data_IF_438092661039
#
_entry.id   IF_438092661039
#
_cell.length_a   1.000
_cell.length_b   1.000
_cell.length_c   1.000
_cell.angle_alpha   90.00
_cell.angle_beta   90.00
_cell.angle_gamma   90.00
#
_symmetry.space_group_name_H-M   'P 1'
#
loop_
_entity.id
_entity.type
_entity.pdbx_description
1 polymer ?
#
# COMPACT_ATOMS: atom_id res chain seq x y z
N UNK A 1 -19.68 2.46 47.91
CA UNK A 1 -19.84 3.18 46.50
C UNK A 1 -18.63 2.93 45.62
N UNK A 2 -17.35 3.93 46.16
CA UNK A 2 -15.89 3.98 45.59
C UNK A 2 -15.42 2.59 44.62
N UNK A 3 -15.81 1.59 45.70
CA UNK A 3 -14.68 0.52 45.42
C UNK A 3 -15.59 -0.23 44.45
N UNK A 4 -17.24 -0.13 44.02
CA UNK A 4 -17.80 -0.37 42.68
C UNK A 4 -17.45 0.50 41.37
N UNK A 5 -17.33 1.28 41.75
CA UNK A 5 -17.49 2.31 40.88
C UNK A 5 -15.49 2.22 40.42
N UNK A 6 -14.68 2.07 40.93
CA UNK A 6 -13.38 1.73 40.51
C UNK A 6 -13.27 0.52 39.79
N UNK A 7 -14.03 -0.77 39.79
CA UNK A 7 -14.36 -1.69 39.31
C UNK A 7 -14.55 -1.83 38.06
N UNK A 8 -15.64 -1.02 38.18
CA UNK A 8 -16.40 -0.40 36.92
C UNK A 8 -15.36 0.19 36.17
N UNK A 9 -14.94 1.02 36.00
CA UNK A 9 -13.75 1.97 35.49
C UNK A 9 -12.82 0.91 35.07
N UNK A 10 -11.78 -0.33 35.83
CA UNK A 10 -11.49 -0.72 35.69
C UNK A 10 -11.62 -1.65 34.54
N UNK A 11 -13.26 -2.22 34.44
CA UNK A 11 -13.33 -3.31 33.71
C UNK A 11 -13.36 -2.36 32.15
N UNK A 12 -13.90 -1.61 31.73
CA UNK A 12 -14.35 -0.61 30.96
C UNK A 12 -12.63 -0.08 30.24
N UNK A 13 -11.82 -0.12 31.01
CA UNK A 13 -10.59 0.31 30.66
C UNK A 13 -9.67 -1.32 30.26
N UNK A 14 -10.15 -2.25 30.81
CA UNK A 14 -9.53 -3.47 30.08
C UNK A 14 -10.53 -3.79 29.01
N UNK A 15 -11.62 -3.62 29.08
CA UNK A 15 -12.12 -3.99 27.30
C UNK A 15 -12.03 -3.14 25.93
N UNK A 16 -11.83 -1.79 26.44
CA UNK A 16 -11.43 -0.86 25.46
C UNK A 16 -9.62 -1.50 24.93
N UNK A 17 -8.94 -1.97 26.22
CA UNK A 17 -7.69 -2.44 25.34
C UNK A 17 -7.44 -3.63 24.72
N UNK A 18 -8.47 -4.48 25.06
CA UNK A 18 -8.74 -6.08 25.08
C UNK A 18 -9.31 -6.13 23.35
N UNK A 19 -10.39 -4.47 22.94
CA UNK A 19 -10.67 -4.17 21.63
C UNK A 19 -9.82 -3.72 20.92
N UNK A 20 -8.95 -3.06 21.45
CA UNK A 20 -7.61 -2.17 20.28
C UNK A 20 -6.49 -3.08 20.13
N UNK A 21 -6.31 -4.47 20.96
CA UNK A 21 -5.81 -5.32 20.56
C UNK A 21 -6.30 -5.81 19.47
N UNK A 22 -7.07 -6.19 19.35
CA UNK A 22 -8.23 -6.87 18.85
C UNK A 22 -8.04 -6.02 17.17
N UNK A 23 -8.12 -5.23 17.22
CA UNK A 23 -8.28 -4.27 15.93
C UNK A 23 -6.75 -4.35 15.47
N UNK A 24 -5.50 -4.14 16.71
CA UNK A 24 -3.94 -4.05 15.84
C UNK A 24 -3.96 -5.64 15.61
N UNK A 25 -4.23 -6.60 16.08
CA UNK A 25 -4.04 -8.43 15.61
C UNK A 25 -5.32 -8.08 14.39
N UNK A 26 -5.81 -8.02 13.95
CA UNK A 26 -6.81 -8.10 13.12
C UNK A 26 -6.17 -8.55 11.67
N UNK A 27 -6.16 -9.54 10.84
CA UNK A 27 -6.23 -10.61 9.75
C UNK A 27 -6.97 -10.15 8.79
N UNK A 28 -8.15 -9.27 8.44
CA UNK A 28 -8.86 -8.95 7.45
C UNK A 28 -8.45 -8.84 5.92
N UNK A 29 -8.53 -9.61 5.07
CA UNK A 29 -8.00 -9.63 3.49
C UNK A 29 -9.30 -9.26 2.92
N UNK A 30 -9.53 -7.51 2.86
CA UNK A 30 -10.62 -7.21 1.65
C UNK A 30 -10.10 -7.25 0.55
N UNK A 31 -11.24 -7.89 0.08
CA UNK A 31 -11.29 -8.33 -1.34
C UNK A 31 -12.31 -7.42 -2.34
N UNK A 32 -11.76 -6.91 -3.33
CA UNK A 32 -12.17 -5.76 -4.31
C UNK A 32 -12.36 -5.77 -5.61
N UNK A 33 -12.74 -5.45 -6.38
CA UNK A 33 -12.94 -5.41 -7.51
C UNK A 33 -12.89 -3.95 -7.88
N UNK A 34 -11.87 -3.75 -8.74
CA UNK A 34 -10.96 -2.05 -9.08
C UNK A 34 -11.73 -2.03 -10.64
N UNK A 35 -12.30 -1.53 -11.31
CA UNK A 35 -13.39 -0.83 -12.49
C UNK A 35 -12.14 0.50 -13.07
N UNK A 36 -11.48 -0.17 -14.09
CA UNK A 36 -10.32 0.79 -14.65
C UNK A 36 -10.75 1.01 -16.29
N UNK A 37 -10.82 2.16 -16.75
CA UNK A 37 -11.21 2.53 -18.04
C UNK A 37 -10.10 2.11 -19.19
N UNK A 38 -8.84 2.73 -18.43
CA UNK A 38 -7.17 1.98 -19.81
C UNK A 38 -6.87 0.66 -19.07
N UNK A 39 -7.49 0.11 -18.45
CA UNK A 39 -6.75 -1.55 -18.40
C UNK A 39 -6.78 -1.67 -19.54
N UNK A 40 -5.24 -2.44 -19.96
CA UNK A 40 -5.75 -3.47 -21.34
C UNK A 40 -6.30 -4.64 -20.58
N UNK A 41 -7.54 -5.30 -21.82
CA UNK A 41 -8.32 -6.69 -21.64
C UNK A 41 -7.92 -7.34 -20.68
N UNK A 42 -6.51 -8.02 -21.60
CA UNK A 42 -5.42 -8.97 -21.13
C UNK A 42 -5.29 -9.16 -19.44
N UNK A 43 -5.07 -7.74 -19.04
CA UNK A 43 -5.09 -7.70 -17.67
C UNK A 43 -6.43 -7.74 -16.50
N UNK A 44 -7.99 -8.01 -17.14
CA UNK A 44 -9.04 -8.60 -16.86
C UNK A 44 -8.81 -9.67 -15.71
N UNK A 45 -9.53 -9.29 -14.47
CA UNK A 45 -9.14 -10.79 -13.66
C UNK A 45 -7.69 -10.63 -13.21
N UNK A 46 -6.87 -9.84 -13.19
CA UNK A 46 -5.23 -9.66 -12.61
C UNK A 46 -5.56 -9.48 -11.12
N UNK A 47 -5.59 -10.57 -10.36
CA UNK A 47 -5.29 -10.44 -8.43
C UNK A 47 -3.95 -9.85 -8.28
N UNK A 48 -4.32 -8.63 -7.60
CA UNK A 48 -3.18 -8.16 -6.68
C UNK A 48 -3.48 -8.02 -5.25
N UNK A 49 -2.28 -8.87 -4.57
CA UNK A 49 -2.17 -8.60 -2.89
C UNK A 49 -1.92 -7.61 -2.18
N UNK A 50 -2.07 -6.54 -1.80
CA UNK A 50 -1.56 -5.30 -1.59
C UNK A 50 -1.48 -5.26 -0.28
N UNK A 51 -0.64 -5.17 0.58
CA UNK A 51 -0.13 -4.91 1.97
C UNK A 51 1.09 -3.49 2.25
N UNK A 52 0.75 -3.39 3.49
CA UNK A 52 1.41 -1.89 3.51
C UNK A 52 1.68 -1.70 5.01
N UNK A 53 2.65 -1.22 6.05
CA UNK A 53 2.79 -0.69 7.03
C UNK A 53 2.85 -2.08 7.95
N UNK A 54 3.98 -2.80 7.52
CA UNK A 54 4.29 -4.55 8.50
C UNK A 54 4.96 -3.92 9.52
N UNK A 55 5.83 -2.84 10.12
CA UNK A 55 6.86 -2.71 11.14
C UNK A 55 7.12 -3.88 11.40
N UNK A 56 6.51 -3.85 13.21
CA UNK A 56 6.90 -4.84 14.14
C UNK A 56 6.02 -6.27 13.99
N UNK A 57 5.01 -6.56 13.33
CA UNK A 57 3.84 -7.19 13.52
C UNK A 57 4.80 -8.74 12.32
N UNK A 58 4.32 -9.53 12.89
CA UNK A 58 4.93 -11.35 12.36
C UNK A 58 3.37 -11.36 11.77
N UNK A 59 3.79 -11.80 10.43
CA UNK A 59 2.21 -12.03 9.60
C UNK A 59 2.37 -13.55 10.02
N UNK A 60 1.13 -13.86 10.35
CA UNK A 60 0.60 -14.95 10.40
C UNK A 60 0.17 -16.29 9.50
N UNK A 61 1.00 -17.33 9.76
CA UNK A 61 0.55 -18.27 8.27
C UNK A 61 -0.78 -18.64 8.24
N UNK A 62 -1.32 -18.07 9.10
CA UNK A 62 -3.26 -18.32 9.17
C UNK A 62 -3.46 -17.67 7.65
N UNK A 63 -2.85 -16.11 7.22
CA UNK A 63 -3.27 -15.27 6.74
C UNK A 63 -3.48 -15.86 5.25
N UNK A 64 -2.20 -17.82 4.49
CA UNK A 64 -2.49 -18.00 3.55
C UNK A 64 -4.23 -18.61 3.61
N UNK A 65 -4.47 -18.94 4.42
CA UNK A 65 -5.67 -19.95 4.38
C UNK A 65 -6.59 -18.93 4.21
N UNK A 66 -6.89 -17.88 4.01
CA UNK A 66 -8.13 -16.61 3.75
C UNK A 66 -8.41 -17.06 2.52
N UNK A 67 -9.75 -17.60 2.77
CA UNK A 67 -10.74 -18.11 1.53
C UNK A 67 -10.53 -16.89 0.13
N UNK A 68 -10.30 -15.72 0.01
CA UNK A 68 -10.39 -14.97 -0.65
C UNK A 68 -8.95 -14.74 -1.88
N UNK A 69 -7.94 -15.66 -0.74
CA UNK A 69 -6.60 -15.68 -1.98
C UNK A 69 -6.43 -17.62 -2.40
N UNK A 70 -7.83 -18.33 -2.32
CA UNK A 70 -8.06 -19.58 -2.63
C UNK A 70 -7.66 -19.51 -4.37
N UNK A 71 -8.07 -18.77 -4.69
CA UNK A 71 -7.98 -18.87 -6.51
C UNK A 71 -6.78 -18.31 -7.14
N UNK A 72 -5.87 -18.24 -5.84
CA UNK A 72 -4.31 -17.62 -6.16
C UNK A 72 -4.39 -16.25 -6.26
N UNK A 73 -3.20 -15.42 -6.49
CA UNK A 73 -2.37 -13.84 -6.80
C UNK A 73 -1.31 -14.08 -7.63
N UNK A 74 -1.55 -13.15 -8.68
CA UNK A 74 -0.78 -12.35 -9.53
C UNK A 74 0.16 -12.10 -9.28
N UNK A 75 0.18 -11.33 -8.34
CA UNK A 75 1.17 -10.18 -8.47
C UNK A 75 1.06 -9.74 -6.47
N UNK A 76 1.96 -9.64 -5.76
CA UNK A 76 1.92 -8.91 -4.26
C UNK A 76 2.64 -7.65 -4.40
N UNK A 77 2.10 -7.07 -4.04
CA UNK A 77 2.34 -5.50 -3.35
C UNK A 77 2.90 -4.96 -2.44
N UNK A 78 3.79 -4.60 -1.75
CA UNK A 78 4.56 -4.37 -0.21
C UNK A 78 4.49 -2.46 -0.74
N UNK A 79 3.54 -1.88 0.03
CA UNK A 79 3.60 -0.73 -0.12
C UNK A 79 4.50 0.14 1.08
N UNK A 80 5.97 -0.26 1.28
CA UNK A 80 6.46 0.24 2.58
C UNK A 80 6.48 0.07 3.88
N UNK A 81 6.87 0.53 4.99
CA UNK A 81 7.07 -0.04 5.96
C UNK A 81 7.53 -1.31 6.79
N UNK A 82 8.13 -2.05 5.49
CA UNK A 82 8.52 -3.75 6.02
C UNK A 82 8.87 -3.84 7.40
N UNK A 83 9.77 -3.08 7.93
CA UNK A 83 9.95 -2.86 9.37
C UNK A 83 10.36 -1.72 10.08
N UNK A 84 10.53 -1.19 11.23
CA UNK A 84 10.78 -0.06 11.95
C UNK A 84 12.12 -0.33 12.79
N UNK A 85 12.54 0.32 12.85
CA UNK A 85 14.00 0.46 13.72
C UNK A 85 14.07 -0.64 15.28
N UNK A 86 15.34 -1.36 15.07
CA UNK A 86 15.21 -2.51 16.43
C UNK A 86 14.25 -3.43 16.05
N UNK A 87 13.63 -4.11 14.56
CA UNK A 87 13.38 -5.21 14.32
C UNK A 87 14.64 -6.08 13.98
N UNK A 88 14.60 -7.58 14.67
CA UNK A 88 15.21 -8.01 13.99
C UNK A 88 14.69 -8.65 11.67
N UNK A 89 16.24 -8.34 11.33
CA UNK A 89 16.05 -8.97 9.87
C UNK A 89 15.29 -10.48 9.36
N UNK A 90 15.42 -11.12 10.75
CA UNK A 90 14.76 -12.44 10.66
C UNK A 90 12.99 -12.75 10.60
N UNK A 91 12.55 -11.32 10.97
CA UNK A 91 11.29 -11.20 11.53
C UNK A 91 11.18 -10.80 9.99
N UNK A 92 11.58 -9.30 9.43
CA UNK A 92 11.37 -9.21 8.12
C UNK A 92 11.28 -10.56 7.01
N UNK A 93 12.63 -11.37 7.22
CA UNK A 93 12.70 -12.40 6.06
C UNK A 93 11.20 -13.37 6.25
N UNK A 94 11.39 -13.56 7.53
CA UNK A 94 10.13 -14.49 7.49
C UNK A 94 8.64 -14.32 6.89
N UNK A 95 8.29 -12.87 7.21
CA UNK A 95 7.78 -12.08 6.63
C UNK A 95 7.42 -12.06 4.92
N UNK A 96 8.45 -11.93 4.12
CA UNK A 96 8.71 -11.82 2.72
C UNK A 96 8.79 -13.21 2.36
N UNK A 97 9.58 -13.97 3.06
CA UNK A 97 8.83 -15.35 2.69
C UNK A 97 7.56 -15.65 2.65
N UNK A 98 6.67 -15.63 3.33
CA UNK A 98 5.39 -15.76 3.46
C UNK A 98 4.93 -15.18 2.56
N UNK A 99 5.08 -13.76 2.28
CA UNK A 99 4.53 -13.03 0.79
C UNK A 99 4.67 -13.49 -0.47
N UNK A 100 6.20 -14.11 -0.38
CA UNK A 100 6.96 -14.54 -1.43
C UNK A 100 5.95 -15.98 -1.83
N UNK A 101 5.20 -16.70 -0.90
CA UNK A 101 4.69 -17.85 -1.22
C UNK A 101 3.04 -17.34 -2.13
N UNK A 102 2.42 -16.53 -2.30
CA UNK A 102 1.50 -15.69 -3.26
C UNK A 102 1.91 -15.52 -4.35
N UNK A 103 3.22 -15.30 -4.72
CA UNK A 103 3.33 -15.12 -5.82
C UNK A 103 4.25 -13.73 -5.72
N UNK A 104 4.96 -13.22 -7.28
CA UNK A 104 6.29 -12.29 -7.52
C UNK A 104 6.25 -11.57 -6.46
N UNK A 105 6.82 -10.47 -6.20
CA UNK A 105 6.88 -9.67 -4.72
C UNK A 105 7.64 -8.69 -5.47
N UNK A 106 7.19 -7.23 -5.44
CA UNK A 106 7.76 -5.97 -5.83
C UNK A 106 7.51 -5.20 -4.57
N UNK A 107 8.06 -4.51 -3.77
CA UNK A 107 8.02 -3.63 -2.84
C UNK A 107 8.40 -1.87 -2.68
N UNK A 108 7.94 -1.15 -2.09
CA UNK A 108 8.21 0.45 -2.47
C UNK A 108 8.90 0.29 -0.76
N UNK A 109 10.08 1.48 -0.65
CA UNK A 109 10.58 1.75 0.83
C UNK A 109 9.50 2.46 1.57
N UNK A 110 9.05 2.89 2.82
CA UNK A 110 8.81 3.45 3.71
C UNK A 110 9.83 4.38 4.48
N UNK A 111 8.98 5.33 5.14
CA UNK A 111 9.93 6.29 5.82
C UNK A 111 10.91 5.57 7.06
N UNK A 112 10.27 4.30 7.80
CA UNK A 112 10.62 3.62 8.94
C UNK A 112 11.73 2.30 8.21
N UNK A 113 11.63 2.27 6.93
CA UNK A 113 12.72 1.25 6.53
C UNK A 113 14.08 2.13 6.01
N UNK A 114 14.20 3.45 7.04
CA UNK A 114 15.22 3.66 6.47
C UNK A 114 15.79 4.27 8.07
N UNK A 115 14.60 4.02 8.87
CA UNK A 115 15.28 4.36 10.43
C UNK A 115 16.66 3.53 10.93
N UNK A 116 17.20 2.44 10.12
CA UNK A 116 18.46 1.87 10.14
C UNK A 116 19.24 1.89 8.85
N UNK A 117 20.16 1.61 8.52
CA UNK A 117 21.13 1.56 7.06
C UNK A 117 20.27 0.72 6.63
N UNK A 118 19.56 0.92 4.99
CA UNK A 118 18.59 0.40 4.58
C UNK A 118 19.14 -0.39 3.41
N UNK A 119 20.92 -0.66 3.70
CA UNK A 119 21.39 -1.56 2.90
C UNK A 119 21.42 -3.15 3.31
N UNK A 120 21.34 -3.06 4.59
CA UNK A 120 21.15 -4.50 4.83
C UNK A 120 19.41 -5.22 4.55
N UNK A 121 18.57 -4.04 4.82
CA UNK A 121 17.46 -4.68 4.17
C UNK A 121 17.09 -4.61 2.71
N UNK A 122 17.91 -4.00 2.17
CA UNK A 122 18.27 -4.25 0.60
C UNK A 122 18.90 -5.81 0.20
N UNK A 123 19.74 -5.84 0.46
CA UNK A 123 20.23 -7.36 0.68
C UNK A 123 19.49 -8.32 0.91
N UNK A 124 18.37 -8.19 1.69
CA UNK A 124 17.59 -9.48 2.31
C UNK A 124 16.65 -9.45 1.37
N UNK A 125 16.18 -8.37 0.75
CA UNK A 125 15.03 -8.40 -0.24
C UNK A 125 15.07 -9.16 -1.30
N UNK A 126 17.12 -8.58 -1.81
CA UNK A 126 17.46 -9.59 -3.21
C UNK A 126 17.49 -11.03 -3.11
N UNK A 127 17.95 -10.94 -2.01
CA UNK A 127 17.96 -12.80 -1.09
C UNK A 127 16.92 -13.26 -1.71
N UNK A 128 15.57 -12.78 -1.04
CA UNK A 128 14.30 -13.27 -1.39
C UNK A 128 13.29 -13.39 -2.66
N UNK A 129 14.46 -12.72 -3.66
CA UNK A 129 14.01 -12.25 -4.73
C UNK A 129 12.56 -10.80 -4.76
N UNK A 130 12.62 -10.49 -3.86
CA UNK A 130 11.66 -8.94 -3.78
C UNK A 130 12.46 -7.72 -4.99
N UNK A 131 11.62 -7.43 -5.63
CA UNK A 131 12.05 -6.22 -6.44
C UNK A 131 11.49 -5.01 -5.70
N UNK A 132 12.59 -4.32 -5.46
CA UNK A 132 11.99 -3.07 -4.76
C UNK A 132 12.43 -1.95 -6.08
N UNK A 133 10.72 -1.36 -6.10
CA UNK A 133 10.79 -0.23 -7.02
C UNK A 133 11.54 1.54 -6.57
N UNK A 134 12.68 1.92 -6.51
CA UNK A 134 13.77 2.83 -5.90
C UNK A 134 13.24 3.61 -7.05
N UNK A 135 12.12 4.48 -7.20
CA UNK A 135 12.32 5.90 -8.52
C UNK A 135 12.58 4.98 -9.88
N UNK A 136 12.07 3.96 -9.72
CA UNK A 136 11.76 3.07 -10.91
C UNK A 136 10.75 2.51 -11.01
N UNK A 137 10.47 1.57 -12.49
CA UNK A 137 9.20 1.09 -13.03
C UNK A 137 10.11 -0.54 -13.83
N UNK A 138 8.95 -1.11 -13.84
CA UNK A 138 8.68 -1.82 -14.63
C UNK A 138 7.55 -2.54 -15.65
N UNK A 139 7.68 -2.37 -16.94
CA UNK A 139 6.46 -3.47 -17.52
C UNK A 139 6.20 -4.94 -17.42
N UNK A 140 5.31 -5.06 -16.92
CA UNK A 140 4.70 -6.45 -17.10
C UNK A 140 4.12 -6.35 -18.12
N UNK A 141 4.06 -7.88 -19.14
CA UNK A 141 3.85 -8.15 -20.14
C UNK A 141 2.47 -9.43 -20.36
N UNK A 142 2.09 -9.17 -20.59
CA UNK A 142 0.99 -10.56 -21.07
C UNK A 142 1.33 -11.67 -22.25
N UNK A 143 1.06 -12.43 -22.57
CA UNK A 143 1.51 -13.49 -23.96
C UNK A 143 1.01 -12.65 -24.82
N UNK A 144 0.01 -11.84 -24.84
CA UNK A 144 -0.69 -11.22 -26.26
C UNK A 144 0.22 -9.90 -26.74
N UNK A 145 1.05 -9.71 -25.73
CA UNK A 145 1.92 -8.20 -26.20
C UNK A 145 1.46 -7.28 -25.46
N UNK A 146 0.55 -7.05 -24.44
CA UNK A 146 -0.18 -6.04 -23.93
C UNK A 146 0.88 -5.76 -22.43
N UNK A 147 0.75 -4.60 -22.11
CA UNK A 147 1.52 -4.10 -21.19
C UNK A 147 1.11 -3.25 -20.03
N UNK A 148 1.34 -3.15 -18.84
CA UNK A 148 1.64 -2.58 -17.76
C UNK A 148 2.69 -1.83 -17.16
N UNK A 149 2.47 -0.42 -17.01
CA UNK A 149 3.91 0.04 -15.99
C UNK A 149 3.22 -0.31 -14.56
N UNK A 150 4.13 -0.74 -14.14
CA UNK A 150 4.72 -0.62 -12.31
C UNK A 150 5.49 0.20 -12.10
N UNK A 151 5.11 1.08 -11.51
CA UNK A 151 6.10 2.20 -10.92
C UNK A 151 5.93 2.49 -9.48
N UNK A 152 7.48 2.50 -8.73
CA UNK A 152 7.05 2.71 -7.62
C UNK A 152 8.15 3.86 -7.47
N UNK A 153 7.79 4.81 -6.07
CA UNK A 153 8.90 5.38 -5.63
C UNK A 153 9.21 5.33 -4.48
N UNK A 154 10.66 6.05 -4.31
CA UNK A 154 11.60 5.91 -2.55
C UNK A 154 10.55 7.27 -2.01
N UNK A 155 10.48 6.87 -0.67
CA UNK A 155 9.23 7.89 0.07
C UNK A 155 9.51 9.22 0.31
N UNK A 156 8.21 9.74 0.19
CA UNK A 156 7.82 10.90 -0.86
C UNK A 156 8.00 12.18 0.71
N UNK A 157 7.52 11.27 2.07
CA UNK A 157 7.86 11.60 3.84
C UNK A 157 9.48 12.50 3.92
N UNK A 158 9.96 11.79 3.40
CA UNK A 158 11.63 11.68 3.93
C UNK A 158 12.10 12.57 1.90
N UNK A 159 11.58 13.40 1.59
CA UNK A 159 11.85 13.91 0.07
C UNK A 159 12.53 12.98 -0.58
N UNK A 160 13.05 11.74 -0.95
CA UNK A 160 12.90 10.64 -1.87
C UNK A 160 12.65 10.23 -2.96
N UNK A 161 11.70 10.58 -3.07
CA UNK A 161 10.94 10.37 -4.61
C UNK A 161 10.90 10.99 -5.73
N UNK A 162 11.26 10.83 -6.23
CA UNK A 162 11.55 10.99 -7.80
C UNK A 162 10.40 10.30 -8.67
N UNK A 163 9.48 10.96 -9.14
CA UNK A 163 8.11 10.24 -9.67
C UNK A 163 8.65 10.49 -11.20
N UNK A 164 9.06 11.28 -11.63
CA UNK A 164 9.59 11.59 -12.68
C UNK A 164 10.42 10.33 -13.65
N UNK A 165 11.50 10.00 -12.65
CA UNK A 165 12.17 9.18 -13.10
C UNK A 165 11.50 7.86 -12.59
N UNK A 166 10.35 8.04 -12.07
CA UNK A 166 9.77 6.39 -11.72
C UNK A 166 8.82 6.00 -13.17
N UNK A 167 8.62 7.20 -13.43
CA UNK A 167 7.63 7.41 -15.33
C UNK A 167 8.31 7.17 -16.76
N UNK A 168 9.61 7.56 -16.38
CA UNK A 168 10.51 7.37 -17.54
C UNK A 168 10.16 8.31 -18.02
N UNK A 169 10.36 9.52 -17.32
CA UNK A 169 10.05 11.00 -18.39
C UNK A 169 11.10 11.21 -18.87
N UNK A 170 12.62 10.88 -19.18
CA UNK A 170 13.66 11.03 -20.08
C UNK A 170 14.23 9.75 -21.05
N UNK A 171 12.94 8.93 -20.90
CA UNK A 171 13.59 7.59 -22.05
C UNK A 171 12.76 8.41 -23.43
N UNK A 172 13.84 8.58 -24.06
CA UNK A 172 13.45 8.73 -25.54
C UNK A 172 12.77 7.69 -26.63
N UNK A 173 12.90 6.76 -25.80
CA UNK A 173 12.21 4.94 -26.32
C UNK A 173 10.69 5.56 -26.34
N UNK A 174 10.18 5.98 -25.50
CA UNK A 174 8.68 6.33 -25.24
C UNK A 174 7.86 7.15 -26.17
N UNK A 175 8.91 8.11 -27.02
CA UNK A 175 8.00 9.26 -27.84
C UNK A 175 7.68 8.66 -28.75
N UNK A 176 5.88 8.92 -28.79
CA UNK A 176 5.10 8.71 -29.91
C UNK A 176 4.62 6.99 -30.02
N UNK A 177 4.85 6.72 -28.39
CA UNK A 177 3.69 5.01 -27.77
C UNK A 177 2.98 5.91 -27.72
N UNK A 178 1.73 4.59 -27.32
CA UNK A 178 0.64 5.26 -26.73
C UNK A 178 0.94 4.73 -25.08
N UNK A 179 0.62 5.56 -23.95
CA UNK A 179 0.82 5.59 -22.47
C UNK A 179 0.68 4.19 -22.21
N UNK A 180 1.43 3.49 -21.33
CA UNK A 180 0.97 2.77 -20.86
C UNK A 180 -0.34 2.65 -19.58
N UNK A 181 -0.76 1.85 -19.38
CA UNK A 181 -1.98 1.96 -17.65
C UNK A 181 -0.64 1.79 -17.06
N UNK A 182 -0.68 2.88 -16.08
CA UNK A 182 0.46 3.20 -14.58
C UNK A 182 0.02 2.85 -13.62
N UNK A 183 0.31 1.61 -13.13
CA UNK A 183 -0.11 1.21 -11.53
C UNK A 183 1.18 2.10 -10.71
N UNK A 184 1.20 2.71 -9.96
CA UNK A 184 2.35 3.55 -9.25
C UNK A 184 2.02 3.19 -7.58
N UNK A 185 3.02 2.37 -7.08
CA UNK A 185 3.10 2.01 -6.06
C UNK A 185 4.30 3.27 -5.49
N UNK A 186 3.32 4.01 -3.65
CA UNK A 186 4.20 4.69 -3.19
C UNK A 186 3.74 4.71 -1.59
N UNK A 187 4.74 4.87 -0.74
CA UNK A 187 4.36 4.66 0.55
C UNK A 187 3.58 5.76 1.04
N UNK A 188 4.03 7.06 1.41
CA UNK A 188 3.09 7.97 1.54
C UNK A 188 2.15 8.68 0.47
N UNK A 189 0.99 8.94 0.55
CA UNK A 189 -0.54 9.61 -0.11
C UNK A 189 -0.05 10.79 -0.29
N UNK A 190 0.77 11.41 0.03
CA UNK A 190 1.04 12.79 -0.04
C UNK A 190 1.29 13.26 -1.76
N UNK A 191 1.89 11.84 -1.94
CA UNK A 191 2.43 12.01 -3.68
C UNK A 191 1.48 12.20 -4.54
N UNK A 192 0.03 12.07 -4.26
CA UNK A 192 -1.53 12.78 -4.95
C UNK A 192 -1.30 14.43 -4.96
N UNK A 193 -0.79 15.15 -4.25
CA UNK A 193 -0.06 16.53 -4.96
C UNK A 193 0.64 16.56 -4.97
N UNK A 194 1.37 15.78 -5.76
CA UNK A 194 2.58 15.92 -6.91
C UNK A 194 2.47 15.35 -8.29
N UNK A 195 0.90 15.13 -8.63
CA UNK A 195 0.98 13.94 -9.80
C UNK A 195 1.12 15.05 -10.90
N UNK A 196 1.94 14.56 -12.32
CA UNK A 196 2.17 15.41 -12.99
C UNK A 196 0.77 15.88 -13.93
N UNK A 197 1.04 16.79 -14.57
CA UNK A 197 -0.06 17.07 -15.38
C UNK A 197 0.67 17.28 -16.59
N UNK A 198 -0.11 17.44 -17.74
CA UNK A 198 0.13 17.10 -19.50
C UNK A 198 0.43 15.70 -19.86
N UNK A 199 0.88 15.62 -21.07
CA UNK A 199 0.61 13.70 -21.37
C UNK A 199 2.28 13.91 -21.01
N UNK A 200 2.22 12.24 -21.24
CA UNK A 200 3.48 11.60 -20.83
C UNK A 200 3.47 11.04 -19.23
N UNK A 201 2.66 11.37 -18.82
CA UNK A 201 2.38 11.15 -17.05
C UNK A 201 1.60 10.40 -16.20
N UNK A 202 0.35 9.52 -17.33
CA UNK A 202 -0.50 9.44 -16.83
C UNK A 202 -0.03 8.39 -15.86
N UNK A 203 -1.22 8.05 -14.34
CA UNK A 203 -1.08 7.51 -13.50
C UNK A 203 -2.54 7.24 -13.89
N UNK A 204 -3.09 5.92 -13.71
CA UNK A 204 -4.44 5.06 -13.47
C UNK A 204 -4.68 4.77 -12.36
N UNK A 205 -3.75 4.00 -11.34
CA UNK A 205 -3.93 3.72 -10.07
C UNK A 205 -2.97 3.61 -9.36
N UNK A 206 -2.87 4.41 -7.99
CA UNK A 206 -1.76 4.37 -6.54
C UNK A 206 -2.54 3.48 -5.69
N UNK A 207 -1.47 2.87 -5.06
CA UNK A 207 -1.26 1.98 -3.73
C UNK A 207 -0.51 2.95 -2.97
N UNK A 208 -1.40 3.14 -2.00
CA UNK A 208 -0.49 3.89 -0.81
C UNK A 208 -0.89 2.97 0.92
N UNK A 209 -0.29 3.55 1.81
CA UNK A 209 -0.03 3.41 3.27
C UNK A 209 0.05 4.48 4.21
N UNK A 210 0.89 4.30 5.12
CA UNK A 210 1.67 5.14 5.55
C UNK A 210 0.56 5.70 7.03
N UNK A 211 -0.42 6.27 6.40
CA UNK A 211 -1.55 6.99 7.35
C UNK A 211 -1.84 6.00 8.82
N UNK A 212 -2.22 4.76 8.52
CA UNK A 212 -2.50 3.83 9.21
C UNK A 212 -3.76 4.10 9.64
N UNK A 213 -4.61 5.04 8.67
CA UNK A 213 -5.54 5.48 9.41
C UNK A 213 -6.10 6.15 10.70
N UNK A 214 -5.10 6.77 10.89
CA UNK A 214 -5.04 7.62 11.91
C UNK A 214 -4.60 6.38 13.29
N UNK A 215 -4.82 4.83 13.35
CA UNK A 215 -4.46 4.33 14.56
C UNK A 215 -4.83 4.28 15.57
N UNK A 216 -5.09 5.18 16.67
CA UNK A 216 -5.83 5.77 17.51
C UNK A 216 -6.79 6.88 17.37
N UNK A 217 -7.82 6.34 16.99
CA UNK A 217 -9.45 7.49 16.76
C UNK A 217 -10.13 7.77 17.60
N UNK A 218 -9.85 8.33 18.72
CA UNK A 218 -10.62 8.77 19.52
C UNK A 218 -12.13 9.02 19.25
N UNK A 219 -13.28 8.83 19.54
CA UNK A 219 -14.53 9.14 19.36
C UNK A 219 -15.03 10.45 19.54
N UNK A 220 -15.12 11.55 18.23
CA UNK A 220 -15.17 12.90 18.85
C UNK A 220 -14.01 13.84 18.87
N UNK A 221 -12.87 13.09 19.49
CA UNK A 221 -11.79 13.96 18.96
C UNK A 221 -10.68 13.94 18.30
N UNK A 222 -10.71 12.75 17.15
CA UNK A 222 -10.73 12.43 16.06
C UNK A 222 -8.91 11.48 16.15
N UNK A 223 -7.85 11.58 15.59
CA UNK A 223 -6.81 10.74 15.30
C UNK A 223 -5.64 11.33 16.59
N UNK A 224 -5.11 10.42 17.41
CA UNK A 224 -4.36 11.16 18.26
C UNK A 224 -3.16 11.95 17.68
N UNK A 225 -2.60 11.02 16.56
CA UNK A 225 -1.16 11.66 15.78
C UNK A 225 -1.69 11.82 14.79
N UNK A 226 -1.33 13.36 14.20
CA UNK A 226 -1.91 14.08 13.21
C UNK A 226 -0.69 14.08 12.09
N UNK A 227 -0.64 13.69 10.60
CA UNK A 227 0.28 14.71 9.73
C UNK A 227 -0.79 14.78 8.09
N UNK A 228 0.10 15.40 7.81
CA UNK A 228 -0.83 16.41 6.13
C UNK A 228 -1.42 15.48 5.23
N UNK A 229 -0.77 13.99 5.22
CA UNK A 229 -1.08 12.89 4.49
C UNK A 229 -2.47 12.58 5.26
N UNK A 230 -2.55 12.10 6.50
CA UNK A 230 -3.68 11.53 7.32
C UNK A 230 -4.70 12.24 7.27
N UNK A 231 -4.64 14.16 7.49
CA UNK A 231 -5.68 15.15 7.21
C UNK A 231 -6.28 15.15 5.41
N UNK A 232 -5.50 14.79 4.66
CA UNK A 232 -5.75 14.52 2.87
C UNK A 232 -6.70 13.58 2.69
N UNK A 233 -5.70 12.28 2.77
CA UNK A 233 -5.94 11.26 2.56
C UNK A 233 -6.05 9.55 3.60
N UNK A 234 -6.75 9.54 4.65
CA UNK A 234 -7.03 9.29 6.20
C UNK A 234 -6.54 7.79 5.28
N UNK A 235 -8.00 7.27 4.71
CA UNK A 235 -7.63 5.75 4.41
C UNK A 235 -8.78 5.57 3.00
N UNK A 236 -8.51 4.48 2.80
CA UNK A 236 -9.58 4.00 1.68
C UNK A 236 -9.50 4.67 0.20
N UNK A 237 -10.58 4.88 -0.28
CA UNK A 237 -10.57 5.03 -1.57
C UNK A 237 -10.78 6.58 -2.10
N UNK A 238 -10.15 6.98 -3.08
CA UNK A 238 -10.29 8.46 -3.79
C UNK A 238 -9.90 8.36 -4.92
N UNK A 239 -10.53 9.33 -5.80
CA UNK A 239 -10.86 9.51 -6.99
C UNK A 239 -9.91 11.39 -7.13
N UNK A 240 -8.64 10.76 -8.03
CA UNK A 240 -8.12 12.38 -7.89
C UNK A 240 -7.91 12.32 -9.55
N UNK A 241 -8.14 14.17 -9.87
CA UNK A 241 -8.05 14.58 -11.18
C UNK A 241 -6.43 15.24 -11.23
N UNK A 242 -5.55 14.46 -12.14
CA UNK A 242 -4.86 15.00 -13.11
C UNK A 242 -4.49 16.28 -13.86
N UNK A 243 -4.15 17.44 -13.10
CA UNK A 243 -3.91 18.63 -13.96
C UNK A 243 -3.57 18.44 -15.30
N UNK A 244 -4.08 19.11 -16.11
CA UNK A 244 -3.96 19.39 -17.82
C UNK A 244 -4.25 17.98 -18.55
N UNK A 245 -4.68 16.92 -17.89
CA UNK A 245 -5.14 15.94 -18.34
C UNK A 245 -6.43 16.26 -19.52
N UNK A 246 -5.81 15.28 -20.68
CA UNK A 246 -7.89 15.64 -21.20
C UNK A 246 -9.45 15.12 -20.57
N UNK A 247 -10.16 15.93 -20.37
CA UNK A 247 -11.97 15.63 -19.72
C UNK A 247 -11.75 14.21 -19.86
N UNK A 248 -12.06 13.65 -18.29
CA UNK A 248 -12.33 12.15 -18.37
C UNK A 248 -11.07 10.92 -17.83
N UNK A 249 -9.63 11.89 -17.46
CA UNK A 249 -8.57 10.83 -16.76
C UNK A 249 -8.85 11.17 -15.61
N UNK A 250 -9.00 10.05 -14.94
CA UNK A 250 -9.53 9.97 -13.66
C UNK A 250 -8.46 9.13 -12.48
N UNK A 251 -7.97 9.10 -11.94
CA UNK A 251 -6.80 8.48 -10.65
C UNK A 251 -7.62 7.87 -9.80
N UNK A 252 -7.50 6.60 -9.63
CA UNK A 252 -7.51 6.01 -8.78
C UNK A 252 -6.95 5.95 -7.45
N UNK A 253 -6.87 6.34 -6.14
CA UNK A 253 -6.08 5.94 -5.22
C UNK A 253 -6.65 5.06 -3.89
N UNK A 254 -6.34 3.76 -3.73
CA UNK A 254 -6.64 2.89 -2.40
C UNK A 254 -5.09 3.74 -1.42
N UNK A 255 -5.75 4.34 -0.13
CA UNK A 255 -4.88 4.17 1.20
C UNK A 255 -5.19 3.56 1.84
N UNK A 256 -3.94 2.22 2.34
CA UNK A 256 -4.77 1.34 3.13
C UNK A 256 -4.16 2.13 4.78
N UNK A 257 -4.73 0.94 5.61
CA UNK A 257 -4.39 1.43 7.16
C UNK A 257 -3.53 0.52 7.54
N UNK A 258 -2.65 -0.13 6.71
CA UNK A 258 -1.41 -1.17 7.17
C UNK A 258 -1.66 -2.09 7.90
N UNK A 259 -1.10 -3.21 7.92
CA UNK A 259 -0.99 -4.63 8.66
C UNK A 259 -0.50 -3.94 10.19
N UNK A 260 0.83 -3.49 10.49
CA UNK A 260 0.96 -3.56 11.36
C UNK A 260 0.78 -2.28 12.31
N UNK A 261 1.81 -2.26 13.16
CA UNK A 261 1.54 -1.16 14.34
C UNK A 261 3.19 -0.31 14.34
N UNK A 262 2.87 1.04 14.35
CA UNK A 262 3.86 1.78 14.73
C UNK A 262 3.88 2.35 16.40
N UNK A 263 5.12 2.63 16.91
CA UNK A 263 5.41 2.32 18.04
C UNK A 263 4.91 1.78 19.48
N UNK A 264 3.31 1.86 19.12
CA UNK A 264 2.63 0.58 20.31
C UNK A 264 2.02 -0.43 19.64
N UNK A 265 1.24 -1.29 19.76
CA UNK A 265 0.82 -2.30 19.12
C UNK A 265 -0.79 -2.16 19.39
N UNK A 266 -1.40 -1.26 20.07
CA UNK A 266 -2.75 -0.58 19.67
C UNK A 266 -3.39 -0.14 18.55
N UNK A 267 -4.80 -0.33 18.49
CA UNK A 267 -5.47 0.51 16.77
C UNK A 267 -6.60 0.71 17.65
N UNK A 268 -7.66 1.80 17.37
CA UNK A 268 -8.45 1.86 17.77
C UNK A 268 -9.24 2.75 16.56
N UNK A 269 -10.68 1.74 16.00
CA UNK A 269 -11.51 2.38 14.94
C UNK A 269 -10.60 2.69 13.65
N UNK A 270 -9.55 1.68 13.45
CA UNK A 270 -8.55 1.52 12.40
C UNK A 270 -8.23 0.21 12.41
N UNK A 271 -9.03 -1.01 12.38
CA UNK A 271 -8.64 -2.30 12.26
C UNK A 271 -6.93 -2.41 11.76
N UNK A 272 -6.41 -3.24 11.63
CA UNK A 272 -5.59 -3.58 10.77
C UNK A 272 -6.10 -4.53 9.13
N UNK A 273 -5.21 -4.21 8.51
CA UNK A 273 -6.10 -4.76 7.07
C UNK A 273 -5.03 -5.08 5.92
N UNK A 274 -5.43 -5.78 5.36
CA UNK A 274 -4.48 -6.42 3.78
C UNK A 274 -5.66 -6.08 2.45
N UNK A 275 -5.23 -5.79 1.19
CA UNK A 275 -6.53 -5.88 0.28
C UNK A 275 -6.04 -7.08 -0.68
N UNK A 276 -6.61 -7.44 -1.00
CA UNK A 276 -6.79 -8.33 -2.44
C UNK A 276 -7.81 -7.70 -3.61
N UNK A 277 -7.19 -7.05 -4.64
CA UNK A 277 -7.77 -6.44 -5.65
C UNK A 277 -7.37 -6.72 -6.60
N UNK A 278 -8.76 -7.10 -7.33
CA UNK A 278 -9.30 -7.68 -8.48
C UNK A 278 -9.18 -6.73 -10.15
N UNK A 279 -7.99 -6.11 -10.84
CA UNK A 279 -8.38 -5.13 -11.57
C UNK A 279 -9.80 -6.06 -12.74
N UNK A 280 -10.25 -4.72 -13.34
CA UNK A 280 -11.32 -5.04 -14.26
C UNK A 280 -11.31 -4.05 -14.97
N UNK A 281 -11.10 -4.66 -16.44
CA UNK A 281 -11.50 -3.71 -17.68
C UNK A 281 -13.07 -3.57 -17.53
N UNK A 282 -12.94 -1.70 -18.17
CA UNK A 282 -13.97 -1.46 -18.22
C UNK A 282 -13.84 -0.68 -19.61
N UNK A 283 -14.75 -0.96 -20.13
CA UNK A 283 -15.39 -0.33 -21.61
C UNK A 283 -16.31 0.28 -21.76
N UNK A 284 -15.60 1.75 -20.97
CA UNK A 284 -17.18 2.71 -21.14
C UNK A 284 -16.47 3.09 -22.74
N UNK A 285 -17.46 3.83 -23.11
CA UNK A 285 -17.26 4.09 -24.65
C UNK A 285 -17.14 5.74 -24.18
N UNK A 286 -16.54 5.95 -25.40
CA UNK A 286 -15.92 7.36 -25.72
C UNK A 286 -17.17 8.76 -25.90
#
# INVERSE_FOLDING_TARGET
MFTAAALLSAGIMAFVVIWMLKEAYCTAVHSEEVRLNHLPASFDGTRIFFVSDIHRRRLPLKLLDDPVLSEGVDLVLIGGDLREGGVPLERTRANVQLLSSLGPVYAVYGNHDHDEPVRELEVLLNEERVRVLVNESVMLEKQDGSVIRLAGVDDPKTRRDRLGLALGNNDEATAGRKEPFTLLLAHDPIIAERLPGGEGNRIDLILAGHTHGGQIVVPFAGAVINSRSLKLFPRGWFQLQQSGAAIGRECRMLVSRGFGTSKIPLRLRAPAEAHLLTLRYCNRPE
#
